data_IF_420184353626
#
_entry.id   IF_420184353626
#
_cell.length_a   1.000
_cell.length_b   1.000
_cell.length_c   1.000
_cell.angle_alpha   90.00
_cell.angle_beta   90.00
_cell.angle_gamma   90.00
#
_symmetry.space_group_name_H-M   'P 1'
#
loop_
_entity.id
_entity.type
_entity.pdbx_description
1 polymer ?
#
# COMPACT_ATOMS: atom_id res chain seq x y z
N UNK A 1 -17.96 -27.71 57.32
CA UNK A 1 -18.10 -27.53 56.21
C UNK A 1 -18.06 -28.30 55.05
N UNK A 2 -18.87 -28.91 54.57
CA UNK A 2 -19.18 -30.22 54.21
C UNK A 2 -17.79 -29.98 52.34
N UNK A 3 -18.02 -31.59 51.86
CA UNK A 3 -16.89 -31.95 51.20
C UNK A 3 -17.39 -31.18 49.76
N UNK A 4 -18.71 -30.83 49.35
CA UNK A 4 -18.97 -30.18 48.15
C UNK A 4 -18.86 -28.65 48.26
N UNK A 5 -18.97 -28.23 49.48
CA UNK A 5 -18.24 -26.21 49.68
C UNK A 5 -16.82 -26.36 49.60
N UNK A 6 -16.55 -27.22 50.02
CA UNK A 6 -14.59 -27.74 50.33
C UNK A 6 -14.40 -27.70 48.52
N UNK A 7 -15.05 -28.47 47.84
CA UNK A 7 -14.76 -28.88 46.58
C UNK A 7 -14.52 -27.63 45.57
N UNK A 8 -15.75 -26.77 45.86
CA UNK A 8 -16.31 -26.00 45.03
C UNK A 8 -15.61 -24.41 45.31
N UNK A 9 -15.13 -23.88 46.66
CA UNK A 9 -13.50 -23.48 46.57
C UNK A 9 -13.12 -23.16 46.38
N UNK A 10 -12.12 -25.15 46.26
CA UNK A 10 -10.38 -24.96 46.15
C UNK A 10 -11.10 -24.92 44.39
N UNK A 11 -11.97 -25.19 43.43
CA UNK A 11 -12.47 -24.71 42.22
C UNK A 11 -12.08 -23.85 41.60
N UNK A 12 -12.44 -22.60 42.83
CA UNK A 12 -12.69 -20.89 42.09
C UNK A 12 -11.35 -20.65 42.43
N UNK A 13 -10.67 -20.94 43.73
CA UNK A 13 -9.85 -20.56 43.89
C UNK A 13 -8.58 -20.82 42.57
N UNK A 14 -8.86 -22.03 41.99
CA UNK A 14 -8.22 -22.74 40.30
C UNK A 14 -8.23 -22.02 40.01
N UNK A 15 -9.63 -21.51 39.45
CA UNK A 15 -10.27 -20.56 38.70
C UNK A 15 -9.30 -18.95 38.61
N UNK A 16 -8.84 -18.73 39.64
CA UNK A 16 -8.53 -17.49 40.15
C UNK A 16 -7.06 -17.37 39.84
N UNK A 17 -6.50 -18.13 40.08
CA UNK A 17 -4.54 -18.75 39.72
C UNK A 17 -5.14 -18.01 38.43
N UNK A 18 -5.33 -19.63 37.39
CA UNK A 18 -5.82 -19.45 35.92
C UNK A 18 -5.23 -18.48 35.81
N UNK A 19 -6.12 -17.52 36.03
CA UNK A 19 -6.96 -15.74 35.41
C UNK A 19 -5.07 -14.61 35.95
N UNK A 20 -5.08 -14.95 36.50
CA UNK A 20 -3.55 -14.24 37.13
C UNK A 20 -2.44 -14.80 36.52
N UNK A 21 -2.32 -16.01 36.44
CA UNK A 21 -1.51 -16.65 35.94
C UNK A 21 -1.50 -16.34 34.25
N UNK A 22 -2.30 -16.01 33.43
CA UNK A 22 -2.36 -15.69 32.03
C UNK A 22 -2.02 -14.23 32.07
N UNK A 23 -2.45 -13.60 33.20
CA UNK A 23 -1.99 -12.09 32.93
C UNK A 23 -0.85 -11.71 33.28
N UNK A 24 0.21 -12.54 33.92
CA UNK A 24 1.45 -12.53 34.14
C UNK A 24 2.53 -13.09 33.20
N UNK A 25 1.88 -13.94 32.22
CA UNK A 25 2.26 -14.62 31.15
C UNK A 25 1.97 -13.81 29.65
N UNK A 26 0.62 -12.85 29.93
CA UNK A 26 0.84 -11.46 28.79
C UNK A 26 1.49 -11.12 29.00
N UNK A 27 1.88 -10.30 30.06
CA UNK A 27 3.43 -9.05 30.42
C UNK A 27 4.64 -10.34 30.12
N UNK A 28 5.23 -11.11 30.77
CA UNK A 28 6.10 -11.88 30.23
C UNK A 28 6.02 -12.07 28.65
N UNK A 29 5.51 -12.88 27.54
CA UNK A 29 5.93 -11.81 26.36
C UNK A 29 6.26 -10.73 25.63
N UNK A 30 6.25 -10.21 26.73
CA UNK A 30 7.04 -8.75 26.15
C UNK A 30 6.06 -8.24 24.94
N UNK A 31 4.65 -8.35 25.26
CA UNK A 31 4.14 -7.94 23.29
C UNK A 31 4.76 -5.89 23.82
N UNK A 32 5.54 -6.01 22.65
CA UNK A 32 5.84 -4.28 22.99
C UNK A 32 4.80 -4.06 21.35
N UNK A 33 3.08 -3.39 22.19
CA UNK A 33 2.61 -2.61 21.41
C UNK A 33 2.89 -1.27 20.80
N UNK A 34 4.44 -1.18 21.07
CA UNK A 34 5.55 -0.26 19.98
C UNK A 34 5.72 -1.26 18.78
N UNK A 35 5.02 -1.03 17.67
CA UNK A 35 5.92 -1.18 16.64
C UNK A 35 7.06 -0.50 16.89
N UNK A 36 8.00 -1.55 16.51
CA UNK A 36 9.09 -0.85 16.26
C UNK A 36 9.19 0.03 15.23
N UNK A 37 8.95 1.19 14.97
CA UNK A 37 9.34 2.21 14.13
C UNK A 37 10.52 1.98 13.32
N UNK A 38 10.98 1.14 12.57
CA UNK A 38 11.81 1.00 11.61
C UNK A 38 12.53 2.43 11.60
N UNK A 39 13.90 2.70 11.83
CA UNK A 39 14.39 4.41 11.50
C UNK A 39 13.53 4.20 10.19
N UNK A 40 12.76 5.02 9.83
CA UNK A 40 12.50 5.75 8.41
C UNK A 40 13.96 6.14 8.10
N UNK A 41 14.93 5.74 7.69
CA UNK A 41 15.97 6.77 6.53
C UNK A 41 14.95 7.78 5.87
N UNK A 42 15.09 8.67 6.05
CA UNK A 42 14.53 9.67 5.00
C UNK A 42 14.79 9.60 3.82
N UNK A 43 14.80 8.97 2.98
CA UNK A 43 14.76 8.68 1.27
C UNK A 43 13.34 9.83 0.82
N UNK A 44 14.06 11.10 1.26
CA UNK A 44 13.13 12.20 0.52
C UNK A 44 12.12 13.00 1.79
N UNK A 45 13.00 13.70 2.46
CA UNK A 45 12.28 15.18 3.16
C UNK A 45 10.77 15.67 1.56
N UNK A 46 9.29 14.84 2.16
CA UNK A 46 8.46 15.20 1.51
C UNK A 46 8.02 16.60 2.58
N UNK A 47 7.78 17.54 2.04
CA UNK A 47 7.74 18.33 3.41
C UNK A 47 5.47 18.03 3.67
N UNK A 48 5.55 17.22 4.80
CA UNK A 48 3.95 17.06 5.30
C UNK A 48 3.65 18.53 5.34
N UNK A 49 3.40 19.70 5.21
CA UNK A 49 2.06 20.04 5.00
C UNK A 49 1.57 19.71 6.41
N UNK A 50 0.97 20.44 7.42
CA UNK A 50 0.02 19.73 8.42
C UNK A 50 -1.04 19.30 8.33
N UNK A 51 -1.48 18.91 9.21
CA UNK A 51 -2.80 18.63 9.34
C UNK A 51 -4.00 19.79 9.13
N UNK A 52 -3.94 20.91 8.51
CA UNK A 52 -4.78 21.94 7.53
C UNK A 52 -5.35 21.69 6.55
N UNK A 53 -6.50 22.01 6.64
CA UNK A 53 -7.61 21.54 5.48
C UNK A 53 -8.14 20.32 5.08
N UNK A 54 -9.02 19.85 6.15
CA UNK A 54 -10.40 19.10 5.42
C UNK A 54 -10.93 19.98 4.21
N UNK A 55 -10.32 20.19 2.74
CA UNK A 55 -10.77 20.70 1.78
C UNK A 55 -11.28 18.84 1.58
N UNK A 56 -12.19 18.52 2.14
CA UNK A 56 -13.14 17.57 1.58
C UNK A 56 -13.62 17.84 0.36
N UNK A 57 -12.80 18.70 -1.10
CA UNK A 57 -13.25 18.40 -2.21
C UNK A 57 -12.30 17.15 -2.64
N UNK A 58 -13.80 16.28 -1.73
CA UNK A 58 -13.97 15.26 -2.40
C UNK A 58 -12.41 14.21 -3.13
N UNK A 59 -11.92 13.08 -2.36
CA UNK A 59 -11.92 12.00 -2.94
C UNK A 59 -12.63 11.54 -4.30
N UNK A 60 -12.54 12.23 -5.29
CA UNK A 60 -13.53 12.09 -7.00
C UNK A 60 -12.94 11.65 -7.34
N UNK A 61 -12.14 11.37 -7.68
CA UNK A 61 -10.84 10.80 -8.45
C UNK A 61 -10.66 9.23 -8.00
N UNK A 62 -11.45 8.78 -8.51
CA UNK A 62 -11.47 7.02 -9.08
C UNK A 62 -9.92 6.68 -9.13
N UNK A 63 -9.19 7.40 -9.72
CA UNK A 63 -7.77 6.88 -10.20
C UNK A 63 -6.83 7.27 -8.74
N UNK A 64 -6.63 8.47 -7.81
CA UNK A 64 -6.39 8.41 -7.20
C UNK A 64 -6.10 7.60 -6.11
N UNK A 65 -7.57 7.11 -5.50
CA UNK A 65 -7.74 6.02 -4.51
C UNK A 65 -7.18 4.62 -5.13
N UNK A 66 -7.96 4.50 -6.41
CA UNK A 66 -6.83 3.47 -7.10
C UNK A 66 -5.45 3.23 -7.30
N UNK A 67 -4.14 4.57 -7.23
CA UNK A 67 -2.76 4.66 -6.96
C UNK A 67 -2.68 4.04 -5.06
N UNK A 68 -3.17 5.16 -4.99
CA UNK A 68 -2.96 4.82 -3.26
C UNK A 68 -3.41 3.56 -2.68
N UNK A 69 -3.95 2.91 -2.97
CA UNK A 69 -3.83 1.41 -2.83
C UNK A 69 -2.96 0.44 -2.94
N UNK A 70 -2.05 0.61 -3.64
CA UNK A 70 -1.00 0.00 -3.78
C UNK A 70 0.84 0.77 -3.46
N UNK A 71 0.72 1.77 -2.98
CA UNK A 71 1.98 1.96 -2.32
C UNK A 71 2.64 1.47 -1.76
N UNK A 72 4.49 1.44 -1.83
CA UNK A 72 5.28 0.76 -1.77
C UNK A 72 4.87 -1.12 -2.60
N UNK A 73 4.20 -1.07 -2.92
CA UNK A 73 4.09 -2.52 -4.37
C UNK A 73 4.33 -2.27 -5.86
N UNK A 74 5.22 -2.33 -5.77
CA UNK A 74 4.82 -1.71 -7.54
C UNK A 74 4.48 -2.70 -8.39
N UNK A 75 5.17 -3.90 -8.11
CA UNK A 75 4.62 -4.93 -8.88
C UNK A 75 2.84 -5.39 -9.19
N UNK A 76 2.45 -5.27 -7.71
CA UNK A 76 0.67 -5.49 -7.47
C UNK A 76 0.30 -4.15 -8.33
N UNK A 77 0.68 -2.89 -7.93
CA UNK A 77 0.10 -1.74 -8.75
C UNK A 77 0.71 -1.67 -10.91
N UNK A 78 1.53 -2.58 -10.59
CA UNK A 78 1.65 -2.67 -12.82
C UNK A 78 0.80 -3.75 -12.77
N UNK A 79 0.63 -5.26 -11.94
CA UNK A 79 -0.63 -5.97 -12.33
C UNK A 79 -1.94 -4.90 -12.64
N UNK A 80 -2.34 -4.21 -11.71
CA UNK A 80 -3.17 -3.68 -12.03
C UNK A 80 -3.76 -2.27 -12.73
N UNK A 81 -2.45 -2.32 -13.36
CA UNK A 81 -2.28 -0.89 -14.31
C UNK A 81 -2.65 -1.95 -15.29
N UNK A 82 -2.18 -3.12 -15.80
CA UNK A 82 -1.81 -3.87 -16.93
C UNK A 82 -3.51 -4.35 -17.46
N UNK A 83 -4.59 -4.39 -16.25
CA UNK A 83 -5.98 -4.44 -16.65
C UNK A 83 -6.59 -3.49 -16.80
N UNK A 84 -6.37 -2.44 -16.77
CA UNK A 84 -7.17 -1.23 -16.86
C UNK A 84 -7.08 -0.51 -18.57
N UNK A 85 -8.45 -0.34 -18.96
CA UNK A 85 -8.40 0.08 -20.23
C UNK A 85 -7.99 1.61 -20.61
N UNK A 86 -7.65 1.44 -22.27
CA UNK A 86 -6.88 2.49 -23.00
C UNK A 86 -7.07 4.03 -22.11
N UNK A 87 -8.66 4.09 -21.96
CA UNK A 87 -9.20 5.52 -21.49
C UNK A 87 -9.03 5.80 -19.83
N UNK A 88 -8.75 4.57 -19.09
CA UNK A 88 -8.54 4.39 -17.56
C UNK A 88 -7.03 4.45 -17.31
N UNK A 89 -6.59 4.00 -17.83
CA UNK A 89 -5.51 4.23 -18.26
C UNK A 89 -4.49 5.21 -18.36
N UNK A 90 -4.57 6.27 -19.70
CA UNK A 90 -4.65 7.74 -19.37
C UNK A 90 -5.13 8.24 -18.73
N UNK A 91 -6.17 8.44 -18.10
CA UNK A 91 -6.45 8.63 -16.86
C UNK A 91 -5.91 8.75 -15.46
N UNK A 92 -5.48 7.98 -15.40
CA UNK A 92 -4.87 7.16 -14.12
C UNK A 92 -3.45 7.48 -13.68
N UNK A 93 -3.57 8.42 -12.57
CA UNK A 93 -2.21 8.99 -12.42
C UNK A 93 -0.63 8.19 -11.64
N UNK A 94 -0.91 7.29 -11.79
CA UNK A 94 -0.06 5.93 -11.98
C UNK A 94 0.77 4.98 -12.50
N UNK A 95 -0.10 5.37 -13.32
CA UNK A 95 -0.10 4.64 -14.88
C UNK A 95 0.06 5.20 -16.22
N UNK A 96 1.20 4.85 -16.73
CA UNK A 96 1.37 4.92 -18.18
C UNK A 96 0.64 4.45 -19.22
N UNK A 97 0.24 4.35 -20.14
CA UNK A 97 0.24 4.27 -21.77
C UNK A 97 1.35 4.26 -22.44
N UNK A 98 1.90 3.44 -22.86
CA UNK A 98 3.38 3.33 -23.86
C UNK A 98 2.67 3.02 -25.57
N UNK A 99 3.96 3.42 -26.39
CA UNK A 99 3.60 3.68 -27.67
C UNK A 99 2.91 1.96 -28.43
N UNK A 100 3.78 0.94 -27.07
CA UNK A 100 3.40 -0.75 -27.59
C UNK A 100 1.88 -1.17 -27.20
N UNK A 101 0.47 -0.13 -26.99
CA UNK A 101 -0.45 -0.01 -26.30
C UNK A 101 -0.37 -1.01 -24.92
N UNK A 102 0.63 -0.49 -23.68
CA UNK A 102 0.28 -1.42 -23.04
C UNK A 102 0.06 -0.34 -21.93
N UNK A 103 -0.67 -0.77 -20.95
CA UNK A 103 -0.39 0.16 -19.63
C UNK A 103 0.29 -0.76 -18.55
N UNK A 104 0.98 0.15 -17.67
CA UNK A 104 2.40 -0.07 -17.12
C UNK A 104 2.43 0.85 -15.95
N UNK A 105 3.00 0.46 -15.01
CA UNK A 105 3.15 1.23 -13.51
C UNK A 105 3.95 2.27 -13.85
N UNK A 106 3.99 3.47 -13.34
CA UNK A 106 4.71 4.53 -14.49
C UNK A 106 3.86 6.07 -13.63
N UNK A 107 4.79 6.87 -13.99
CA UNK A 107 4.58 8.51 -13.65
C UNK A 107 5.03 9.49 -14.87
N UNK A 108 5.15 10.62 -14.95
CA UNK A 108 5.76 11.60 -15.59
C UNK A 108 6.83 11.31 -16.23
N UNK A 109 7.87 10.62 -15.46
CA UNK A 109 9.15 10.13 -15.57
C UNK A 109 9.43 8.86 -16.81
N UNK A 110 8.44 8.15 -16.73
CA UNK A 110 8.17 7.27 -17.29
C UNK A 110 7.85 6.00 -17.00
N UNK A 111 7.68 4.69 -17.34
CA UNK A 111 7.59 3.54 -16.75
C UNK A 111 8.26 2.99 -15.57
N UNK A 112 8.14 2.49 -14.72
CA UNK A 112 8.64 1.74 -13.29
C UNK A 112 9.14 0.46 -14.12
N UNK A 113 8.22 -0.24 -14.86
CA UNK A 113 8.36 -1.20 -15.54
C UNK A 113 8.57 -1.26 -16.94
N UNK A 114 9.49 -1.66 -17.67
CA UNK A 114 10.47 -1.43 -18.91
C UNK A 114 11.19 -2.42 -19.77
N UNK A 115 10.73 -3.33 -18.92
CA UNK A 115 11.80 -4.29 -19.20
C UNK A 115 11.18 -5.77 -19.38
N UNK A 116 11.87 -6.29 -20.79
CA UNK A 116 10.89 -7.81 -21.09
C UNK A 116 11.13 -8.78 -20.63
N UNK A 117 10.71 -10.16 -21.46
CA UNK A 117 11.00 -11.36 -20.20
C UNK A 117 12.56 -11.68 -20.46
N UNK A 118 12.98 -11.64 -20.71
CA UNK A 118 14.88 -11.54 -21.01
C UNK A 118 15.67 -10.19 -20.13
N UNK A 119 15.15 -9.77 -19.40
CA UNK A 119 16.00 -8.69 -18.67
C UNK A 119 15.96 -7.53 -19.66
N UNK A 120 15.84 -7.11 -20.81
CA UNK A 120 15.98 -6.02 -21.85
C UNK A 120 14.76 -5.14 -21.60
N UNK A 121 15.63 -3.52 -21.60
CA UNK A 121 14.60 -2.71 -21.63
C UNK A 121 14.24 -2.46 -22.79
N UNK A 122 13.09 -2.24 -22.73
CA UNK A 122 11.77 -1.79 -24.01
C UNK A 122 12.11 -0.75 -24.45
N UNK A 123 12.86 -0.34 -25.66
CA UNK A 123 12.64 0.85 -26.27
C UNK A 123 11.41 1.42 -27.04
N UNK A 124 10.92 2.50 -26.14
CA UNK A 124 9.80 3.23 -26.17
C UNK A 124 9.25 4.56 -26.90
N UNK A 125 9.35 4.72 -27.75
CA UNK A 125 9.40 5.53 -28.82
C UNK A 125 8.38 7.18 -28.22
N UNK A 126 7.61 6.96 -27.26
CA UNK A 126 7.10 7.44 -26.68
C UNK A 126 6.05 6.99 -25.83
N UNK A 127 5.27 7.76 -24.29
CA UNK A 127 4.27 7.07 -23.44
C UNK A 127 3.44 8.33 -23.06
N UNK A 128 1.68 7.90 -22.88
CA UNK A 128 1.00 9.27 -22.32
C UNK A 128 0.98 8.74 -21.13
N UNK A 129 0.93 9.51 -20.31
CA UNK A 129 0.68 9.91 -18.61
C UNK A 129 -0.52 11.62 -18.51
N UNK A 130 -1.59 11.08 -18.01
CA UNK A 130 -2.35 11.71 -18.06
C UNK A 130 -3.14 13.16 -18.74
N UNK A 131 -3.09 11.93 -20.20
CA UNK A 131 -3.26 12.57 -21.85
C UNK A 131 -2.32 13.37 -22.33
N UNK A 132 -1.33 13.79 -21.34
CA UNK A 132 -0.18 13.96 -22.13
C UNK A 132 0.90 13.11 -22.68
N UNK A 133 1.29 13.56 -23.70
CA UNK A 133 2.07 12.71 -24.51
C UNK A 133 3.59 12.92 -24.65
N UNK A 134 4.76 12.07 -23.92
CA UNK A 134 5.78 11.60 -23.66
C UNK A 134 6.92 11.68 -24.74
N UNK A 135 8.31 11.51 -25.10
CA UNK A 135 8.94 11.30 -25.87
C UNK A 135 9.24 11.85 -27.47
N UNK A 136 10.59 11.55 -27.70
CA UNK A 136 10.55 12.42 -29.04
C UNK A 136 9.70 12.21 -30.60
N UNK A 137 8.63 10.89 -30.78
CA UNK A 137 7.88 10.46 -31.66
C UNK A 137 6.59 10.66 -30.79
N UNK A 138 6.15 11.56 -30.24
CA UNK A 138 4.59 11.87 -29.73
C UNK A 138 4.18 12.04 -30.98
N UNK A 139 2.83 11.70 -31.39
CA UNK A 139 1.78 11.99 -32.49
C UNK A 139 1.49 13.40 -32.41
N UNK A 140 1.73 14.23 -33.36
CA UNK A 140 1.08 15.83 -34.03
C UNK A 140 -0.21 15.66 -34.31
N UNK A 141 -0.78 15.83 -33.46
CA UNK A 141 -2.35 15.79 -33.58
C UNK A 141 -3.20 16.75 -34.98
#
# INVERSE_FOLDING_TARGET
>A
MDESNLKYILKVFIMVLLIFSIILFIKSIGINFNAKEYPKQLLQVVTIEGFDNLNTSLITNKSDAFCKNHIGNSNTLNESCNKLSHKNCNTTSCCILTSNNKCVAGNKDGPIFNTDKKGKTINLDYYYYQNKCYGNKCPSE
#
